data_IF_600130295115
#
_entry.id   IF_600130295115
#
_cell.length_a   1.000
_cell.length_b   1.000
_cell.length_c   1.000
_cell.angle_alpha   90.00
_cell.angle_beta   90.00
_cell.angle_gamma   90.00
#
_symmetry.space_group_name_H-M   'P 1'
#
loop_
_entity.id
_entity.type
_entity.pdbx_description
1 polymer ?
#
# COMPACT_ATOMS: atom_id res chain seq x y z
N UNK A 1 2.77 -25.94 -17.28
CA UNK A 1 4.37 -25.61 -17.47
C UNK A 1 4.75 -24.23 -17.31
N UNK A 2 4.29 -22.86 -16.25
CA UNK A 2 4.73 -21.65 -15.86
C UNK A 2 4.80 -21.24 -14.44
N UNK A 3 6.35 -21.54 -14.17
CA UNK A 3 6.29 -21.58 -12.73
C UNK A 3 7.29 -21.03 -12.38
N UNK A 4 8.23 -20.21 -14.04
CA UNK A 4 9.83 -20.38 -13.71
C UNK A 4 10.32 -18.75 -13.89
N UNK A 5 9.53 -17.66 -13.57
CA UNK A 5 10.16 -16.54 -13.94
C UNK A 5 9.66 -15.28 -13.29
N UNK A 6 9.68 -15.53 -12.06
CA UNK A 6 9.18 -15.07 -11.01
C UNK A 6 10.42 -14.52 -9.82
N UNK A 7 11.51 -16.06 -9.73
CA UNK A 7 12.47 -16.06 -9.04
C UNK A 7 13.64 -15.15 -9.36
N UNK A 8 14.11 -14.11 -10.37
CA UNK A 8 14.79 -13.60 -10.85
C UNK A 8 14.93 -12.14 -10.71
N UNK A 9 13.63 -11.63 -10.27
CA UNK A 9 13.72 -9.82 -9.83
C UNK A 9 13.08 -9.74 -8.22
N UNK A 10 13.54 -10.73 -7.52
CA UNK A 10 12.61 -10.53 -6.30
C UNK A 10 11.28 -10.06 -5.80
N UNK A 11 10.49 -10.54 -6.35
CA UNK A 11 9.02 -10.48 -6.82
C UNK A 11 8.62 -11.41 -6.33
N UNK A 12 7.78 -10.91 -5.28
CA UNK A 12 6.67 -12.50 -4.51
C UNK A 12 5.26 -11.97 -4.51
N UNK A 13 5.23 -12.77 -5.65
CA UNK A 13 3.73 -12.64 -5.95
C UNK A 13 2.58 -13.16 -4.39
N UNK A 14 1.71 -12.14 -4.32
CA UNK A 14 1.42 -12.92 -2.91
C UNK A 14 -0.30 -12.93 -3.21
N UNK A 15 -0.90 -12.94 -4.15
CA UNK A 15 -2.25 -12.78 -4.78
C UNK A 15 -2.49 -12.79 -6.35
N UNK A 16 -2.78 -13.86 -7.15
CA UNK A 16 -3.25 -13.21 -8.52
C UNK A 16 -4.48 -13.87 -9.03
N UNK A 17 -5.16 -13.26 -9.21
CA UNK A 17 -6.41 -13.67 -10.04
C UNK A 17 -6.20 -13.50 -11.05
N UNK A 18 -7.37 -13.91 -12.18
CA UNK A 18 -7.74 -13.42 -13.76
C UNK A 18 -7.23 -12.44 -14.01
N UNK A 19 -7.15 -11.76 -13.11
CA UNK A 19 -7.61 -9.84 -13.70
C UNK A 19 -6.20 -9.16 -12.77
N UNK A 20 -5.79 -9.14 -11.84
CA UNK A 20 -4.84 -8.71 -11.11
C UNK A 20 -3.96 -9.58 -10.44
N UNK A 21 -3.05 -9.08 -10.59
CA UNK A 21 -1.67 -9.38 -9.39
C UNK A 21 -1.32 -8.14 -8.67
N UNK A 22 -1.34 -8.75 -7.08
CA UNK A 22 -0.52 -8.12 -6.24
C UNK A 22 0.80 -8.79 -5.69
N UNK A 23 1.56 -7.72 -5.96
CA UNK A 23 3.45 -8.03 -5.81
C UNK A 23 4.00 -7.38 -4.41
N UNK A 24 4.56 -7.94 -4.05
CA UNK A 24 5.71 -7.77 -3.28
C UNK A 24 6.84 -6.88 -4.26
N UNK A 25 7.63 -5.94 -4.51
CA UNK A 25 8.83 -5.68 -4.88
C UNK A 25 9.82 -5.41 -4.16
N UNK A 26 11.30 -6.07 -4.48
CA UNK A 26 12.53 -5.32 -3.85
C UNK A 26 12.59 -4.04 -4.50
N UNK A 27 12.18 -3.42 -5.71
CA UNK A 27 12.06 -2.35 -6.09
C UNK A 27 11.28 -2.25 -6.79
N UNK A 28 10.76 -0.83 -7.15
CA UNK A 28 9.73 -0.31 -8.06
C UNK A 28 10.20 -0.67 -9.67
N UNK A 29 9.41 -1.04 -10.05
CA UNK A 29 9.77 -0.75 -12.00
C UNK A 29 9.88 0.70 -12.76
N UNK A 30 10.17 0.95 -13.73
CA UNK A 30 10.25 2.49 -14.37
C UNK A 30 8.83 2.75 -14.15
N UNK A 31 8.05 2.03 -14.52
CA UNK A 31 6.44 2.44 -14.65
C UNK A 31 5.57 2.10 -13.17
N UNK A 32 6.25 1.41 -12.35
CA UNK A 32 5.96 1.77 -10.73
C UNK A 32 6.48 3.43 -10.60
N UNK A 33 7.95 3.06 -10.38
CA UNK A 33 8.46 5.12 -10.04
C UNK A 33 7.48 6.23 -10.61
N UNK A 34 7.53 5.78 -11.87
CA UNK A 34 6.90 7.23 -12.62
C UNK A 34 4.99 7.62 -12.05
N UNK A 35 4.82 5.96 -11.83
CA UNK A 35 3.36 6.44 -11.16
C UNK A 35 3.25 7.13 -9.54
N UNK A 36 4.33 6.78 -9.06
CA UNK A 36 4.56 7.51 -8.07
C UNK A 36 4.99 8.86 -7.77
N UNK A 37 6.05 8.80 -8.65
CA UNK A 37 6.76 10.38 -8.80
C UNK A 37 5.81 11.44 -9.03
N UNK A 38 4.67 10.92 -10.28
CA UNK A 38 3.61 11.72 -10.60
C UNK A 38 2.31 12.27 -9.25
N UNK A 39 2.49 11.57 -8.70
CA UNK A 39 1.51 11.15 -7.61
C UNK A 39 2.09 12.48 -5.98
N UNK A 40 3.36 12.01 -6.10
CA UNK A 40 4.10 12.78 -4.55
C UNK A 40 5.12 13.82 -5.09
N UNK A 41 5.61 13.96 -6.56
CA UNK A 41 6.53 14.81 -7.03
C UNK A 41 8.10 14.50 -6.67
N UNK A 42 8.14 13.61 -6.21
CA UNK A 42 9.56 12.41 -5.72
C UNK A 42 9.58 11.07 -6.21
N UNK A 43 10.64 10.65 -6.21
CA UNK A 43 10.90 9.34 -6.93
C UNK A 43 10.43 8.69 -5.04
N UNK A 44 10.16 6.98 -5.64
CA UNK A 44 9.71 6.16 -4.46
C UNK A 44 11.37 5.83 -3.86
N UNK A 45 11.00 5.43 -2.41
CA UNK A 45 12.03 5.78 -1.48
C UNK A 45 13.09 4.36 -1.68
N UNK A 46 14.05 4.27 -1.87
CA UNK A 46 14.95 2.74 -2.13
C UNK A 46 14.68 1.79 -0.67
N UNK A 47 14.52 2.06 0.55
CA UNK A 47 14.47 1.25 1.49
C UNK A 47 13.22 0.64 2.06
N UNK A 48 11.91 0.75 1.63
CA UNK A 48 10.62 0.42 2.42
C UNK A 48 10.15 -0.82 1.25
N UNK A 49 9.43 -1.73 1.97
CA UNK A 49 8.96 -2.62 1.27
C UNK A 49 7.59 -2.25 0.29
N UNK A 50 7.65 -2.73 -1.03
CA UNK A 50 6.90 -2.41 -1.98
C UNK A 50 5.87 -2.93 -1.89
N UNK A 51 4.47 -2.62 -2.64
CA UNK A 51 3.65 -3.59 -3.07
C UNK A 51 2.87 -2.68 -4.18
N UNK A 52 2.62 -3.81 -5.07
CA UNK A 52 2.27 -3.23 -6.64
C UNK A 52 0.95 -3.93 -7.24
N UNK A 53 0.33 -3.19 -7.52
CA UNK A 53 -0.95 -3.81 -8.05
C UNK A 53 -1.41 -3.45 -9.63
N UNK A 54 -1.14 -4.76 -10.20
CA UNK A 54 -1.22 -4.85 -11.97
C UNK A 54 -2.24 -5.57 -12.18
N UNK A 55 -3.08 -4.94 -13.31
CA UNK A 55 -3.82 -4.98 -14.04
C UNK A 55 -3.33 -6.43 -14.98
N UNK A 56 -3.59 -8.16 -15.38
CA UNK A 56 -3.54 -8.90 -16.28
C UNK A 56 -4.12 -8.95 -17.61
N UNK A 57 -5.18 -8.35 -17.21
CA UNK A 57 -6.14 -7.90 -18.86
C UNK A 57 -5.40 -6.76 -19.52
N UNK A 58 -5.55 -6.93 -20.62
CA UNK A 58 -5.44 -5.78 -21.33
C UNK A 58 -4.54 -6.16 -22.31
N UNK A 59 -3.69 -5.44 -23.18
CA UNK A 59 -2.37 -5.43 -24.39
C UNK A 59 -1.32 -5.69 -23.90
N UNK A 60 -1.17 -5.05 -22.24
CA UNK A 60 -0.09 -4.81 -21.84
C UNK A 60 -0.36 -5.22 -20.03
N UNK A 61 0.44 -6.10 -19.25
CA UNK A 61 0.16 -5.54 -17.89
C UNK A 61 -0.09 -4.22 -17.42
N UNK A 62 -0.62 -3.63 -16.93
CA UNK A 62 -0.94 -1.93 -16.23
C UNK A 62 -0.27 -1.88 -14.88
N UNK A 63 0.44 -0.87 -14.29
CA UNK A 63 0.62 -0.46 -12.76
C UNK A 63 -1.16 0.18 -12.66
N UNK A 64 -1.93 -0.70 -11.58
CA UNK A 64 -2.74 0.13 -11.56
C UNK A 64 -2.40 1.35 -9.67
N UNK A 65 -1.74 0.52 -9.01
CA UNK A 65 -1.46 1.10 -8.08
C UNK A 65 -0.13 0.46 -7.03
N UNK A 66 0.20 1.66 -6.11
CA UNK A 66 1.45 1.56 -5.94
C UNK A 66 0.96 1.82 -4.11
N UNK A 67 1.79 0.80 -3.01
CA UNK A 67 1.96 1.47 -1.50
C UNK A 67 3.35 1.19 -1.36
N UNK A 68 3.73 1.67 -0.10
CA UNK A 68 5.00 1.11 0.52
C UNK A 68 4.43 1.27 2.33
N UNK A 69 5.59 0.62 2.46
CA UNK A 69 5.69 0.86 4.12
C UNK A 69 7.43 0.53 4.49
N UNK A 70 7.49 1.44 5.38
CA UNK A 70 8.58 1.68 6.48
C UNK A 70 8.48 1.16 7.81
N UNK A 71 9.69 -0.44 7.68
CA UNK A 71 9.78 -0.54 9.18
C UNK A 71 10.39 0.58 10.33
N UNK A 72 9.84 0.94 11.26
CA UNK A 72 10.58 1.92 11.76
C UNK A 72 11.42 1.54 13.17
N UNK A 73 10.24 0.46 13.77
CA UNK A 73 10.95 -0.45 14.81
C UNK A 73 10.18 -1.96 15.32
N UNK A 74 10.41 -2.96 15.92
CA UNK A 74 9.93 -4.52 15.15
C UNK A 74 8.59 -4.33 15.18
N UNK A 75 8.02 -4.86 14.22
CA UNK A 75 6.57 -4.74 14.33
C UNK A 75 5.58 -3.71 14.12
N UNK A 76 6.31 -2.33 14.21
CA UNK A 76 5.77 -1.31 13.54
C UNK A 76 6.07 -1.01 12.10
N UNK A 77 5.16 -0.09 11.25
CA UNK A 77 5.16 0.07 10.49
C UNK A 77 5.07 1.17 10.19
N UNK A 78 5.72 2.29 9.32
CA UNK A 78 4.87 3.51 8.79
C UNK A 78 4.32 3.24 7.43
N UNK A 79 3.19 3.71 6.98
CA UNK A 79 2.36 3.60 5.82
C UNK A 79 2.53 5.16 4.70
N UNK A 80 3.90 4.93 4.04
CA UNK A 80 4.04 5.77 3.16
C UNK A 80 2.97 6.15 2.06
N UNK A 81 4.12 6.53 0.79
CA UNK A 81 2.95 7.05 -0.38
C UNK A 81 1.71 5.57 -0.51
N UNK A 82 0.41 6.09 -0.61
CA UNK A 82 -0.08 5.00 -1.43
C UNK A 82 -0.68 6.03 -2.40
N UNK A 83 -1.34 5.24 -4.09
CA UNK A 83 -1.03 6.23 -4.94
C UNK A 83 -1.88 4.84 -5.96
N UNK A 84 -3.03 5.64 -6.96
CA UNK A 84 -3.68 4.75 -8.05
C UNK A 84 -3.61 5.40 -9.22
N UNK A 85 -3.15 4.65 -10.38
CA UNK A 85 -3.24 5.19 -11.41
C UNK A 85 -4.86 4.98 -11.92
N UNK A 86 -5.38 6.93 -11.56
CA UNK A 86 -7.03 6.65 -12.30
C UNK A 86 -6.48 6.80 -13.65
N UNK A 87 -5.82 7.09 -14.94
CA UNK A 87 -5.84 6.71 -16.00
C UNK A 87 -6.11 5.52 -16.51
N UNK A 88 -5.41 4.00 -15.70
CA UNK A 88 -5.76 2.99 -16.05
C UNK A 88 -6.83 2.52 -15.74
N UNK A 89 -7.14 2.93 -14.35
CA UNK A 89 -8.61 2.90 -13.77
C UNK A 89 -9.72 2.96 -15.07
N UNK A 90 -9.40 4.12 -15.74
CA UNK A 90 -10.58 4.80 -16.00
C UNK A 90 -10.99 3.97 -17.87
N UNK A 91 -9.80 3.55 -18.08
CA UNK A 91 -9.89 2.18 -19.24
C UNK A 91 -10.04 0.96 -18.91
N UNK A 92 -10.21 0.50 -17.86
CA UNK A 92 -10.73 -0.97 -16.78
C UNK A 92 -11.69 -1.10 -17.76
N UNK A 93 -12.15 -2.36 -18.45
CA UNK A 93 -13.83 -2.75 -18.94
C UNK A 93 -14.37 -2.88 -17.46
N UNK A 94 -15.78 -2.51 -17.69
CA UNK A 94 -16.85 -2.57 -16.34
C UNK A 94 -16.91 -3.71 -16.21
N UNK A 95 -16.73 -4.84 -16.37
CA UNK A 95 -16.45 -6.09 -15.31
C UNK A 95 -15.41 -5.83 -14.23
N UNK A 96 -14.19 -5.21 -14.59
CA UNK A 96 -13.12 -5.33 -14.15
C UNK A 96 -13.33 -4.35 -12.62
N UNK A 97 -14.08 -3.24 -13.45
CA UNK A 97 -14.77 -2.12 -12.50
C UNK A 97 -15.36 -2.48 -11.37
N UNK A 98 -16.20 -3.62 -11.66
CA UNK A 98 -17.08 -4.56 -10.93
C UNK A 98 -16.53 -5.44 -10.22
N UNK A 99 -15.20 -5.71 -9.97
CA UNK A 99 -14.52 -6.20 -9.23
C UNK A 99 -14.00 -5.66 -8.18
N UNK A 100 -13.50 -4.57 -8.33
CA UNK A 100 -13.04 -3.93 -7.16
C UNK A 100 -13.86 -3.30 -6.46
N UNK A 101 -15.37 -2.92 -7.15
CA UNK A 101 -15.95 -2.28 -6.76
C UNK A 101 -16.58 -3.15 -5.23
N UNK A 102 -16.56 -4.04 -5.29
CA UNK A 102 -16.74 -5.66 -4.29
C UNK A 102 -15.62 -4.94 -2.95
N UNK A 103 -14.75 -4.58 -2.94
CA UNK A 103 -13.93 -4.15 -2.31
C UNK A 103 -13.50 -2.87 -2.05
N UNK A 104 -14.90 -2.30 -2.49
CA UNK A 104 -15.28 -0.80 -2.19
C UNK A 104 -14.50 0.39 -2.82
N UNK A 105 -13.17 0.23 -3.05
CA UNK A 105 -12.10 0.83 -3.85
C UNK A 105 -10.76 0.07 -4.48
N UNK A 106 -10.14 0.51 -4.93
CA UNK A 106 -8.50 -0.13 -5.47
C UNK A 106 -7.64 -0.31 -4.81
N UNK A 107 -7.63 1.44 -3.68
CA UNK A 107 -7.07 1.78 -3.05
C UNK A 107 -7.05 0.91 -1.83
N UNK A 108 -8.30 0.84 -0.97
CA UNK A 108 -8.38 0.09 -0.44
C UNK A 108 -8.19 -1.32 -0.11
N UNK A 109 -8.80 -2.33 -1.60
CA UNK A 109 -8.27 -3.42 -2.01
C UNK A 109 -6.69 -3.79 -1.56
N UNK A 110 -5.66 -2.67 -1.75
CA UNK A 110 -4.30 -2.36 -2.17
C UNK A 110 -3.63 -2.65 -0.64
N UNK A 111 -4.60 -1.46 0.10
CA UNK A 111 -4.42 -1.58 1.64
C UNK A 111 -4.77 -2.93 2.14
N UNK A 112 -5.62 -3.90 2.05
CA UNK A 112 -5.89 -5.08 2.67
C UNK A 112 -4.61 -6.01 1.98
N UNK A 113 -4.34 -6.28 1.04
CA UNK A 113 -3.37 -6.94 -0.01
C UNK A 113 -2.02 -6.76 1.04
N UNK A 114 -1.47 -5.61 1.14
CA UNK A 114 -0.44 -5.35 1.37
C UNK A 114 -0.40 -5.64 3.21
N UNK A 115 -1.21 -5.13 3.48
CA UNK A 115 -1.14 -4.91 5.22
C UNK A 115 -0.98 -6.06 5.68
N UNK A 116 -1.78 -7.21 5.15
CA UNK A 116 -1.96 -8.79 5.28
C UNK A 116 -0.47 -9.07 4.88
N UNK A 117 0.63 -9.02 4.00
CA UNK A 117 1.41 -8.76 3.67
C UNK A 117 2.34 -8.72 4.33
N UNK A 118 2.75 -7.68 5.02
CA UNK A 118 3.41 -6.96 6.29
C UNK A 118 3.87 -8.40 7.23
N UNK A 119 3.64 -9.12 7.63
CA UNK A 119 3.92 -10.26 8.71
C UNK A 119 3.61 -10.02 9.88
N UNK A 120 4.05 -10.19 10.60
CA UNK A 120 4.10 -9.98 12.01
C UNK A 120 3.80 -8.31 12.69
N UNK A 121 2.97 -7.61 13.22
CA UNK A 121 3.07 -6.30 13.45
C UNK A 121 2.21 -5.64 14.98
N UNK A 122 2.74 -5.04 15.38
CA UNK A 122 2.13 -4.45 16.41
C UNK A 122 1.10 -3.21 16.02
N UNK A 123 1.41 -2.48 15.34
CA UNK A 123 1.48 -0.82 14.88
C UNK A 123 1.29 -0.78 13.23
N UNK A 124 0.69 -0.31 12.72
CA UNK A 124 0.67 0.36 10.82
C UNK A 124 0.34 2.32 11.44
N UNK A 125 1.29 2.88 11.28
CA UNK A 125 0.81 4.14 11.43
C UNK A 125 0.74 4.83 9.94
N UNK A 126 -0.40 6.07 9.77
CA UNK A 126 0.07 6.51 8.43
C UNK A 126 -0.40 8.59 8.55
N UNK A 127 0.44 8.94 7.82
CA UNK A 127 0.23 10.37 7.82
C UNK A 127 -0.83 10.81 6.48
N UNK A 128 -1.83 11.24 6.97
CA UNK A 128 -3.38 11.57 5.63
C UNK A 128 -3.91 12.59 5.71
N UNK A 129 -3.49 13.81 4.77
CA UNK A 129 -3.83 14.97 4.40
C UNK A 129 -5.47 14.52 3.15
N UNK A 130 -5.16 13.45 2.70
CA UNK A 130 -6.17 13.66 2.19
C UNK A 130 -7.81 12.54 2.46
N UNK A 131 -8.62 13.03 2.43
CA UNK A 131 -10.20 12.47 3.04
C UNK A 131 -10.54 11.12 2.55
N UNK A 132 -9.79 10.76 0.89
CA UNK A 132 -10.15 9.59 0.32
C UNK A 132 -9.79 8.75 1.13
N UNK A 133 -7.76 8.90 1.09
CA UNK A 133 -7.09 7.69 1.38
C UNK A 133 -7.38 7.77 3.54
N UNK A 134 -7.87 8.40 4.01
CA UNK A 134 -8.29 8.47 5.40
C UNK A 134 -9.25 7.52 5.19
N UNK A 135 -10.53 7.82 4.97
CA UNK A 135 -11.48 7.26 4.63
C UNK A 135 -11.30 5.22 4.48
N UNK A 136 -10.57 5.76 3.77
CA UNK A 136 -10.38 4.00 2.96
C UNK A 136 -9.06 3.33 4.20
N UNK A 137 -8.25 3.80 4.98
CA UNK A 137 -7.94 3.61 6.39
C UNK A 137 -9.08 3.03 6.96
N UNK A 138 -9.65 4.15 7.63
CA UNK A 138 -10.83 4.01 8.74
C UNK A 138 -11.63 3.06 8.53
N UNK A 139 -12.04 3.10 7.45
CA UNK A 139 -13.15 1.81 7.05
C UNK A 139 -12.13 0.27 7.52
N UNK A 140 -10.67 -0.12 7.54
CA UNK A 140 -10.02 -0.89 7.74
C UNK A 140 -9.36 -0.74 9.54
N UNK A 141 -10.15 0.18 10.07
CA UNK A 141 -10.04 0.26 11.46
C UNK A 141 -8.53 0.85 11.87
N UNK A 142 -7.87 2.11 10.87
CA UNK A 142 -7.38 3.09 11.68
C UNK A 142 -8.00 3.62 12.07
N UNK A 143 -7.80 4.38 13.40
CA UNK A 143 -8.24 5.34 14.69
C UNK A 143 -7.04 6.40 14.66
N UNK A 144 -7.76 7.75 14.93
CA UNK A 144 -6.83 8.82 15.37
C UNK A 144 -5.76 8.23 16.13
N UNK A 145 -4.67 9.08 15.91
CA UNK A 145 -3.50 8.91 16.80
C UNK A 145 -3.19 9.86 17.44
N UNK A 146 -3.03 11.00 16.44
CA UNK A 146 -2.70 12.52 17.69
C UNK A 146 -2.73 13.14 15.85
N UNK A 147 -3.19 14.83 16.72
CA UNK A 147 -3.22 15.99 15.53
C UNK A 147 -4.56 15.37 14.52
N UNK A 148 -4.55 16.19 13.03
CA UNK A 148 -5.78 15.82 12.42
C UNK A 148 -5.22 14.98 11.27
N UNK A 149 -4.11 14.21 11.10
CA UNK A 149 -3.53 13.81 10.33
C UNK A 149 -2.68 12.50 10.51
N UNK A 150 -2.43 12.41 11.55
CA UNK A 150 -1.82 10.81 12.24
C UNK A 150 -2.75 9.93 12.39
N UNK A 151 -2.75 8.67 11.92
CA UNK A 151 -3.88 7.45 12.54
C UNK A 151 -2.82 6.56 12.23
N UNK A 152 -3.74 5.43 12.88
CA UNK A 152 -3.10 3.95 13.56
C UNK A 152 -3.77 3.09 13.30
N UNK A 153 -3.20 1.96 13.07
CA UNK A 153 -3.80 0.74 13.17
C UNK A 153 -3.38 -0.23 14.24
N UNK A 154 -4.13 -0.68 15.39
CA UNK A 154 -3.48 -1.75 16.14
C UNK A 154 -3.51 -2.96 15.72
N UNK A 155 -2.97 -3.61 16.01
CA UNK A 155 -3.09 -5.25 15.69
C UNK A 155 -2.34 -5.86 17.44
N UNK A 156 -1.56 -5.72 17.61
CA UNK A 156 -1.26 -5.70 19.67
C UNK A 156 -0.65 -5.35 20.46
N UNK A 157 -0.34 -4.96 21.61
CA UNK A 157 0.19 -4.00 22.52
C UNK A 157 1.53 -3.64 22.29
N UNK A 158 1.96 -2.86 21.61
CA UNK A 158 3.17 -2.31 21.67
C UNK A 158 4.44 -2.52 22.87
N UNK A 159 5.60 -2.91 23.38
CA UNK A 159 6.24 -3.13 23.85
C UNK A 159 6.73 -2.30 24.99
N UNK A 160 6.47 -0.95 24.71
CA UNK A 160 6.17 0.32 24.98
C UNK A 160 4.36 0.52 25.11
N UNK A 161 3.69 1.51 26.15
CA UNK A 161 2.52 2.07 26.17
C UNK A 161 2.44 2.63 24.80
N UNK A 162 1.27 2.84 24.33
CA UNK A 162 0.80 3.38 23.21
C UNK A 162 0.83 4.53 22.62
N UNK A 163 0.67 4.97 23.90
CA UNK A 163 1.53 6.96 23.94
C UNK A 163 2.77 6.99 24.02
N UNK A 164 3.50 5.96 24.27
CA UNK A 164 4.79 6.71 24.09
C UNK A 164 5.06 6.08 22.79
N UNK A 165 4.58 5.26 22.03
CA UNK A 165 5.03 4.77 20.60
C UNK A 165 4.39 5.69 19.69
N UNK A 166 2.69 6.68 20.02
CA UNK A 166 2.02 7.76 19.23
C UNK A 166 3.52 8.66 19.32
N UNK A 167 4.10 9.08 20.47
CA UNK A 167 4.52 10.49 20.40
C UNK A 167 5.83 10.41 19.67
N UNK A 168 6.67 8.97 19.86
CA UNK A 168 7.74 9.08 18.27
C UNK A 168 7.21 8.95 17.54
N UNK A 169 6.36 8.82 16.39
CA UNK A 169 6.15 8.43 15.61
C UNK A 169 5.76 9.93 15.25
N UNK A 170 5.13 10.58 16.00
CA UNK A 170 4.79 12.03 15.38
C UNK A 170 6.12 12.99 15.33
N UNK A 171 7.04 12.86 16.40
CA UNK A 171 8.38 12.95 16.06
C UNK A 171 8.81 13.29 14.72
N UNK A 172 8.53 12.27 14.03
CA UNK A 172 9.09 12.33 12.85
C UNK A 172 8.38 13.32 11.73
N UNK A 173 7.30 13.83 11.65
CA UNK A 173 6.40 14.24 10.75
C UNK A 173 5.89 13.60 10.13
N UNK A 174 5.15 14.30 8.94
CA UNK A 174 4.69 13.58 7.69
C UNK A 174 6.12 12.53 6.92
N UNK A 175 5.38 11.36 6.83
CA UNK A 175 6.24 10.39 6.30
C UNK A 175 5.67 9.38 4.98
#
# INVERSE_FOLDING_TARGET
>A
MMRSLARWFGVRSRQSNSTFAFDEVVRPDARTAALFERSFGAPPPDFPRHFVVRTLRGPEPGVCGYIHYTLFEPGVYLLGGLCVDTRVYRRLASDIRGEIAKHGSLSRWLLVESIQGLGDKCAIFAFTGNSVSRRDCEALGFVAASGPHLIVQWHAEPPDSRAALVRRVEALGPF
#
